data_IF_292763550995
#
_entry.id   IF_292763550995
#
_cell.length_a   1.000
_cell.length_b   1.000
_cell.length_c   1.000
_cell.angle_alpha   90.00
_cell.angle_beta   90.00
_cell.angle_gamma   90.00
#
_symmetry.space_group_name_H-M   'P 1'
#
loop_
_entity.id
_entity.type
_entity.pdbx_description
1 polymer ?
#
# COMPACT_ATOMS: atom_id res chain seq x y z
N UNK A 1 -43.56 23.39 14.56
CA UNK A 1 -42.50 21.81 13.90
C UNK A 1 -41.59 22.05 12.32
N UNK A 2 -43.09 22.27 11.80
CA UNK A 2 -43.06 22.06 10.23
C UNK A 2 -41.86 22.83 9.46
N UNK A 3 -42.03 24.22 9.84
CA UNK A 3 -41.14 25.52 8.99
C UNK A 3 -39.91 25.33 9.48
N UNK A 4 -39.38 24.71 10.84
CA UNK A 4 -38.44 24.57 11.48
C UNK A 4 -37.26 23.49 10.58
N UNK A 5 -38.55 22.43 10.49
CA UNK A 5 -38.34 21.20 9.66
C UNK A 5 -37.32 22.19 8.24
N UNK A 6 -38.49 22.33 7.29
CA UNK A 6 -38.07 22.65 6.22
C UNK A 6 -37.16 23.67 6.14
N UNK A 7 -36.51 24.58 7.16
CA UNK A 7 -36.16 26.05 7.13
C UNK A 7 -34.68 25.00 7.25
N UNK A 8 -34.26 23.90 8.66
CA UNK A 8 -33.45 23.72 9.19
C UNK A 8 -33.07 22.66 7.54
N UNK A 9 -33.81 21.94 7.19
CA UNK A 9 -33.50 21.01 5.82
C UNK A 9 -32.68 21.80 4.79
N UNK A 10 -33.03 23.60 4.46
CA UNK A 10 -32.82 24.65 3.47
C UNK A 10 -31.55 24.87 3.63
N UNK A 11 -31.00 24.68 5.13
CA UNK A 11 -29.85 25.49 5.53
C UNK A 11 -28.95 24.31 5.78
N UNK A 12 -28.98 22.85 5.99
CA UNK A 12 -28.09 21.77 6.00
C UNK A 12 -28.32 21.68 3.97
N UNK A 13 -29.13 21.74 3.52
CA UNK A 13 -28.76 21.46 1.38
C UNK A 13 -27.72 22.83 1.37
N UNK A 14 -28.35 24.13 2.01
CA UNK A 14 -27.35 25.24 1.10
C UNK A 14 -26.13 25.23 2.00
N UNK A 15 -25.64 23.84 3.37
CA UNK A 15 -24.39 23.88 3.37
C UNK A 15 -23.45 22.65 2.76
N UNK A 16 -24.46 21.71 2.57
CA UNK A 16 -23.87 20.42 1.40
C UNK A 16 -23.92 21.29 -0.04
N UNK A 17 -24.17 22.42 -0.81
CA UNK A 17 -23.80 22.71 -1.69
C UNK A 17 -22.55 23.70 -1.68
N UNK A 18 -22.00 24.26 -0.58
CA UNK A 18 -21.03 24.76 -0.56
C UNK A 18 -19.85 24.20 -0.74
N UNK A 19 -18.37 24.34 -1.26
CA UNK A 19 -17.42 23.31 -1.80
C UNK A 19 -17.24 23.10 -0.29
N UNK A 20 -16.93 23.66 0.94
CA UNK A 20 -16.39 22.92 2.49
C UNK A 20 -17.78 22.09 2.70
N UNK A 21 -18.92 22.13 2.50
CA UNK A 21 -20.10 21.00 2.58
C UNK A 21 -19.69 19.84 1.96
N UNK A 22 -19.50 19.95 0.46
CA UNK A 22 -19.20 18.97 -0.04
C UNK A 22 -18.20 18.43 -0.07
N UNK A 23 -16.90 18.90 0.45
CA UNK A 23 -16.00 18.10 1.06
C UNK A 23 -16.38 17.02 2.42
N UNK A 24 -16.52 18.31 3.26
CA UNK A 24 -17.30 17.47 4.51
C UNK A 24 -17.93 16.10 4.15
N UNK A 25 -19.14 16.44 3.48
CA UNK A 25 -19.89 14.72 3.10
C UNK A 25 -18.94 13.82 2.34
N UNK A 26 -17.95 14.36 1.39
CA UNK A 26 -17.34 12.96 0.88
C UNK A 26 -16.40 12.30 2.12
N UNK A 27 -15.64 13.11 3.09
CA UNK A 27 -15.35 12.49 4.31
C UNK A 27 -16.33 11.74 5.02
N UNK A 28 -17.10 12.15 5.47
CA UNK A 28 -18.26 11.48 5.70
C UNK A 28 -18.68 10.50 5.16
N UNK A 29 -18.77 10.27 3.90
CA UNK A 29 -19.34 8.96 3.35
C UNK A 29 -17.78 8.30 3.32
N UNK A 30 -16.80 8.50 3.48
CA UNK A 30 -15.53 7.84 3.70
C UNK A 30 -15.34 6.76 4.30
N UNK A 31 -16.00 7.62 6.11
CA UNK A 31 -16.32 7.06 7.51
C UNK A 31 -17.25 5.90 7.11
N UNK A 32 -18.61 6.30 6.34
CA UNK A 32 -19.37 5.45 6.26
C UNK A 32 -18.91 4.12 5.53
N UNK A 33 -18.67 4.30 4.72
CA UNK A 33 -17.71 3.48 3.75
C UNK A 33 -17.02 2.49 4.49
N UNK A 34 -16.28 3.65 4.70
CA UNK A 34 -15.05 2.89 5.94
C UNK A 34 -15.78 1.62 6.81
N UNK A 35 -16.66 1.93 7.81
CA UNK A 35 -17.57 1.14 8.46
C UNK A 35 -18.09 0.14 8.27
N UNK A 36 -18.85 0.65 6.98
CA UNK A 36 -19.65 -0.62 6.23
C UNK A 36 -18.77 -2.17 5.80
N UNK A 37 -17.69 -1.08 5.29
CA UNK A 37 -16.02 -2.07 5.25
C UNK A 37 -15.80 -3.12 6.12
N UNK A 38 -15.65 -2.63 7.74
CA UNK A 38 -15.12 -2.94 8.37
C UNK A 38 -16.31 -3.76 8.43
N UNK A 39 -18.11 -3.39 8.96
CA UNK A 39 -18.07 -4.57 9.31
C UNK A 39 -18.42 -6.09 8.76
N UNK A 40 -18.39 -5.57 7.35
CA UNK A 40 -19.15 -6.87 6.48
C UNK A 40 -17.77 -7.44 5.34
N UNK A 41 -16.79 -6.77 5.23
CA UNK A 41 -15.76 -7.96 4.54
C UNK A 41 -14.92 -8.40 4.84
N UNK A 42 -15.10 -9.76 3.83
CA UNK A 42 -13.54 -10.57 4.26
C UNK A 42 -12.98 -10.92 3.44
N UNK A 43 -11.81 -9.32 4.30
CA UNK A 43 -10.80 -9.24 3.76
C UNK A 43 -9.09 -10.30 3.78
N UNK A 44 -9.74 -11.03 4.59
CA UNK A 44 -8.52 -11.78 5.61
C UNK A 44 -9.02 -13.03 5.49
N UNK A 45 -9.23 -14.24 4.49
CA UNK A 45 -9.15 -15.59 4.62
C UNK A 45 -8.26 -16.15 5.60
N UNK A 46 -9.01 -17.47 6.42
CA UNK A 46 -8.11 -17.64 7.19
C UNK A 46 -6.97 -18.57 6.80
N UNK A 47 -7.46 -19.06 6.01
CA UNK A 47 -6.67 -19.70 4.89
C UNK A 47 -6.51 -20.13 3.23
N UNK A 48 -5.68 -20.24 2.32
CA UNK A 48 -5.80 -20.05 0.94
C UNK A 48 -5.92 -21.46 0.67
N UNK A 49 -7.36 -21.23 -0.30
CA UNK A 49 -7.65 -22.42 -0.81
C UNK A 49 -7.53 -22.11 -2.35
N UNK A 50 -7.00 -20.86 -3.08
CA UNK A 50 -7.04 -21.02 -4.44
C UNK A 50 -5.46 -21.97 -4.80
N UNK A 51 -5.68 -21.77 -5.94
CA UNK A 51 -4.62 -22.15 -6.97
C UNK A 51 -3.29 -20.71 -7.27
N UNK A 52 -2.18 -21.26 -7.19
CA UNK A 52 -0.54 -20.29 -7.48
C UNK A 52 -0.54 -20.28 -9.06
N UNK A 53 -1.79 -21.05 -9.94
CA UNK A 53 -1.97 -21.05 -11.31
C UNK A 53 -2.83 -19.10 -11.26
N UNK A 54 -2.04 -18.41 -12.32
CA UNK A 54 -2.82 -17.25 -12.83
C UNK A 54 -2.75 -16.81 -14.16
N UNK A 55 -4.13 -17.06 -14.76
CA UNK A 55 -3.55 -16.90 -16.60
C UNK A 55 -3.13 -15.69 -16.90
N UNK A 56 -2.35 -15.90 -17.93
CA UNK A 56 -1.46 -14.81 -18.16
C UNK A 56 -0.97 -15.22 -19.79
N UNK A 57 -0.94 -13.87 -20.41
CA UNK A 57 -0.36 -14.38 -21.69
C UNK A 57 1.48 -13.89 -21.61
N UNK A 58 1.57 -14.96 -22.73
CA UNK A 58 3.14 -15.31 -22.47
C UNK A 58 3.69 -14.28 -23.66
N UNK A 59 4.82 -13.55 -23.27
CA UNK A 59 5.42 -12.39 -23.78
C UNK A 59 6.81 -13.36 -24.45
N UNK A 60 6.53 -12.58 -26.03
CA UNK A 60 7.35 -13.26 -27.04
C UNK A 60 7.08 -14.69 -27.56
N UNK A 61 8.29 -15.33 -28.62
CA UNK A 61 8.14 -16.73 -28.99
C UNK A 61 8.13 -18.00 -28.48
N UNK A 62 6.93 -17.86 -27.61
CA UNK A 62 6.98 -19.48 -27.25
C UNK A 62 7.94 -19.95 -25.85
N UNK A 63 8.83 -19.44 -25.70
CA UNK A 63 9.83 -20.13 -24.91
C UNK A 63 9.19 -20.92 -23.28
N UNK A 64 9.40 -21.98 -23.86
CA UNK A 64 9.41 -22.96 -22.51
C UNK A 64 10.06 -22.23 -21.69
N UNK A 65 9.83 -21.37 -20.40
CA UNK A 65 10.85 -21.15 -19.65
C UNK A 65 10.66 -20.70 -18.24
N UNK A 66 11.37 -20.10 -17.23
CA UNK A 66 11.01 -19.63 -15.97
C UNK A 66 11.87 -18.25 -16.40
N UNK A 67 10.51 -17.22 -15.46
CA UNK A 67 10.35 -15.85 -15.65
C UNK A 67 10.54 -15.31 -14.54
N UNK A 68 11.34 -14.95 -14.14
CA UNK A 68 12.21 -14.83 -12.52
C UNK A 68 11.77 -13.46 -11.71
N UNK A 69 11.58 -12.45 -11.15
CA UNK A 69 11.33 -11.24 -10.87
C UNK A 69 12.33 -11.33 -9.06
N UNK A 70 13.31 -9.86 -9.10
CA UNK A 70 13.65 -10.57 -7.92
C UNK A 70 12.74 -9.19 -6.78
N UNK A 71 12.06 -9.71 -5.77
CA UNK A 71 11.19 -8.94 -4.99
C UNK A 71 11.94 -8.16 -3.77
N UNK A 72 11.54 -7.00 -3.58
CA UNK A 72 11.89 -6.40 -2.12
C UNK A 72 10.86 -6.08 -1.64
N UNK A 73 10.70 -6.76 -0.57
CA UNK A 73 9.17 -6.46 0.36
C UNK A 73 9.63 -5.77 1.48
N UNK A 74 9.08 -4.09 1.65
CA UNK A 74 9.80 -3.13 3.02
C UNK A 74 8.26 -2.64 3.08
N UNK A 75 7.87 -2.97 4.96
CA UNK A 75 7.14 -2.88 5.61
C UNK A 75 7.07 -1.08 5.75
N UNK A 76 5.94 -0.87 5.64
CA UNK A 76 5.64 1.01 6.53
C UNK A 76 6.36 1.08 8.03
N UNK A 77 6.59 1.97 8.26
CA UNK A 77 6.76 2.82 9.42
C UNK A 77 5.48 2.78 10.76
N UNK A 78 5.61 2.52 11.58
CA UNK A 78 4.68 2.88 12.71
C UNK A 78 3.31 3.90 11.87
N UNK A 79 2.27 3.33 11.98
CA UNK A 79 1.48 4.44 11.64
C UNK A 79 0.96 4.83 12.97
N UNK A 80 -0.17 5.95 13.40
CA UNK A 80 -0.53 6.97 14.18
C UNK A 80 -1.91 5.70 14.49
N UNK A 81 -2.75 5.11 13.83
CA UNK A 81 -3.56 3.89 14.01
C UNK A 81 -2.86 3.04 14.97
N UNK A 82 -1.45 2.72 14.37
CA UNK A 82 -0.97 1.40 15.57
C UNK A 82 -0.46 1.78 16.66
N UNK A 83 -0.09 3.40 16.57
CA UNK A 83 0.08 4.15 18.00
C UNK A 83 -0.83 4.02 19.15
N UNK A 84 -1.83 4.11 18.86
CA UNK A 84 -3.50 4.11 19.07
C UNK A 84 -3.63 2.65 20.17
N UNK A 85 -3.82 1.75 18.84
CA UNK A 85 -4.52 0.32 19.50
C UNK A 85 -3.33 -1.05 19.95
N UNK A 86 -1.75 -0.48 19.83
CA UNK A 86 -0.75 -1.66 19.93
C UNK A 86 -0.48 -1.62 21.57
N UNK A 87 -1.18 -0.66 22.38
CA UNK A 87 -1.00 -0.60 23.74
C UNK A 87 -2.08 -0.71 24.47
N UNK A 88 -3.03 -1.49 25.12
CA UNK A 88 -4.22 -1.51 25.69
C UNK A 88 -3.73 -1.68 27.23
N UNK A 89 -3.43 -0.39 27.14
CA UNK A 89 -3.18 0.54 28.43
C UNK A 89 -4.14 1.61 29.11
N UNK A 90 -4.50 1.95 30.22
CA UNK A 90 -5.07 2.93 31.01
C UNK A 90 -4.95 4.53 30.38
N UNK A 91 -3.68 4.46 29.42
CA UNK A 91 -4.34 5.86 28.26
C UNK A 91 -4.41 5.67 26.85
N UNK A 92 -5.73 4.74 26.76
CA UNK A 92 -6.15 4.28 25.54
C UNK A 92 -7.27 5.50 25.20
N UNK A 93 -7.96 5.30 26.80
CA UNK A 93 -9.38 6.79 26.52
C UNK A 93 -8.60 7.58 25.94
N UNK A 94 -7.29 8.56 26.42
CA UNK A 94 -6.94 9.59 26.47
C UNK A 94 -6.46 9.59 25.23
N UNK A 95 -5.39 8.55 24.44
CA UNK A 95 -5.55 8.74 23.35
C UNK A 95 -6.36 8.94 22.10
N UNK A 96 -7.57 7.84 22.65
CA UNK A 96 -8.91 8.17 21.79
C UNK A 96 -9.49 9.40 21.90
N UNK A 97 -9.77 10.12 22.25
CA UNK A 97 -9.74 11.40 23.17
C UNK A 97 -8.75 12.31 22.25
N UNK A 98 -7.63 12.27 21.89
CA UNK A 98 -7.14 13.09 21.25
C UNK A 98 -6.88 12.82 20.10
N UNK A 99 -7.49 11.77 19.47
CA UNK A 99 -7.44 11.46 17.87
C UNK A 99 -8.85 11.93 17.44
N UNK A 100 -10.12 11.62 18.27
CA UNK A 100 -10.90 12.49 18.14
C UNK A 100 -10.96 13.62 17.55
N UNK A 101 -10.42 14.52 18.67
CA UNK A 101 -10.37 16.22 19.01
C UNK A 101 -9.57 16.59 17.43
N UNK A 102 -8.31 15.35 17.03
CA UNK A 102 -7.80 15.71 16.03
C UNK A 102 -8.65 15.46 14.90
N UNK A 103 -9.35 14.38 14.99
CA UNK A 103 -10.60 14.20 13.64
C UNK A 103 -11.21 15.26 13.27
N UNK A 104 -11.82 15.79 14.36
CA UNK A 104 -12.74 17.05 14.35
C UNK A 104 -11.85 18.47 14.09
N UNK A 105 -10.51 18.37 14.43
CA UNK A 105 -10.35 19.72 14.05
C UNK A 105 -9.71 19.68 11.97
N UNK A 106 -9.33 18.12 12.03
CA UNK A 106 -8.74 18.30 10.44
C UNK A 106 -10.20 18.17 9.85
N UNK A 107 -10.93 17.66 10.38
CA UNK A 107 -12.62 18.11 9.93
C UNK A 107 -13.21 19.18 9.06
N UNK A 108 -12.80 20.12 9.98
CA UNK A 108 -12.92 21.46 9.70
C UNK A 108 -11.58 22.60 8.56
N UNK A 109 -10.95 21.93 8.88
CA UNK A 109 -9.12 22.77 8.53
C UNK A 109 -8.73 22.14 7.26
N UNK A 110 -8.78 20.80 7.26
CA UNK A 110 -8.04 20.02 6.33
C UNK A 110 -8.67 18.97 6.35
N UNK A 111 -9.87 18.60 5.43
CA UNK A 111 -10.35 17.25 4.89
C UNK A 111 -10.54 16.07 4.14
N UNK A 112 -8.65 16.55 3.61
CA UNK A 112 -7.74 15.58 3.25
C UNK A 112 -7.16 14.62 4.18
N UNK A 113 -7.36 15.10 5.67
CA UNK A 113 -6.40 14.51 6.44
C UNK A 113 -7.23 13.86 7.51
N UNK A 114 -6.37 12.49 8.50
CA UNK A 114 -7.43 11.90 9.25
C UNK A 114 -6.53 11.27 9.99
N UNK A 115 -6.06 10.95 11.42
CA UNK A 115 -5.50 10.12 11.91
C UNK A 115 -6.24 8.65 12.32
N UNK A 116 -7.19 8.42 11.73
CA UNK A 116 -8.51 7.25 11.72
C UNK A 116 -8.71 6.42 10.61
N UNK A 117 -8.84 7.04 9.61
CA UNK A 117 -8.55 6.71 7.55
C UNK A 117 -7.90 6.85 7.39
N UNK A 118 -6.77 5.74 6.75
CA UNK A 118 -5.89 6.09 5.77
C UNK A 118 -4.68 6.36 6.72
N UNK A 119 -4.22 6.11 7.93
CA UNK A 119 -3.75 6.90 8.94
C UNK A 119 -2.26 6.87 8.25
N UNK A 120 -1.57 8.09 8.30
CA UNK A 120 -0.38 9.07 8.71
C UNK A 120 0.44 7.67 9.26
N UNK A 121 1.96 8.02 9.05
CA UNK A 121 3.19 7.30 9.99
C UNK A 121 2.91 8.50 11.79
N UNK A 122 3.14 7.76 12.67
CA UNK A 122 3.64 8.28 13.78
C UNK A 122 4.66 8.56 13.75
N UNK A 123 5.00 9.62 14.91
CA UNK A 123 5.98 10.33 14.81
C UNK A 123 7.24 9.19 15.24
N UNK A 124 7.13 7.94 15.78
CA UNK A 124 8.23 6.60 15.73
C UNK A 124 8.00 6.54 14.23
N UNK A 125 6.79 6.07 13.29
CA UNK A 125 7.00 5.28 12.31
C UNK A 125 7.81 6.11 11.33
N UNK A 126 8.00 7.84 11.82
CA UNK A 126 8.65 8.53 10.45
C UNK A 126 10.09 8.73 11.13
N UNK A 127 10.86 8.29 12.40
CA UNK A 127 12.03 8.00 12.35
C UNK A 127 12.37 6.59 11.92
N UNK A 128 11.79 5.13 12.17
CA UNK A 128 11.63 3.98 11.36
C UNK A 128 11.75 4.72 9.72
N UNK A 129 11.41 4.85 9.20
CA UNK A 129 11.52 5.50 7.99
C UNK A 129 12.45 6.08 7.51
N UNK A 130 13.15 6.71 8.57
CA UNK A 130 14.71 7.60 8.59
C UNK A 130 15.50 6.99 8.40
N UNK A 131 15.23 5.46 9.54
CA UNK A 131 16.05 4.74 10.14
C UNK A 131 16.66 3.56 8.81
N UNK A 132 15.53 3.08 7.58
CA UNK A 132 15.03 2.82 6.61
C UNK A 132 15.96 3.84 5.75
N UNK A 133 16.33 4.84 5.50
CA UNK A 133 17.04 6.02 4.49
C UNK A 133 18.64 5.52 5.11
N UNK A 134 18.69 6.04 5.92
CA UNK A 134 20.00 5.18 6.36
C UNK A 134 20.57 4.01 6.19
N UNK A 135 19.64 2.85 6.22
CA UNK A 135 20.35 1.64 6.06
C UNK A 135 20.34 1.69 4.37
N UNK A 136 19.56 2.22 3.50
CA UNK A 136 19.57 2.54 2.08
C UNK A 136 20.85 3.02 1.81
N UNK A 137 21.27 4.06 2.08
CA UNK A 137 22.85 4.51 1.62
C UNK A 137 23.49 3.11 1.77
N UNK A 138 23.96 2.51 2.62
CA UNK A 138 24.48 0.95 2.62
C UNK A 138 23.75 0.31 1.96
N UNK A 139 22.76 0.20 1.12
CA UNK A 139 22.30 -1.39 0.79
C UNK A 139 22.74 -1.06 -0.50
N UNK A 140 23.78 -0.66 -1.48
CA UNK A 140 23.80 -0.16 -2.86
C UNK A 140 23.80 -1.20 -3.61
N UNK A 141 24.37 -2.53 -3.19
CA UNK A 141 24.50 -4.22 -3.50
C UNK A 141 24.17 -4.55 -3.13
N UNK A 142 22.80 -4.57 -2.33
CA UNK A 142 21.60 -5.08 -1.69
C UNK A 142 20.58 -5.28 -2.48
N UNK A 143 19.99 -4.05 -3.08
CA UNK A 143 18.99 -3.29 -3.47
C UNK A 143 19.57 -2.60 -5.07
N UNK A 144 19.13 -2.86 -6.25
CA UNK A 144 19.20 -1.99 -7.25
C UNK A 144 19.22 -0.67 -7.15
N UNK A 145 19.95 0.17 -7.81
CA UNK A 145 19.66 1.21 -8.12
C UNK A 145 19.56 2.25 -9.08
N UNK A 146 19.69 1.07 -10.30
CA UNK A 146 19.17 0.36 -11.81
C UNK A 146 17.96 0.91 -12.32
N UNK A 147 17.40 2.06 -12.94
CA UNK A 147 16.03 2.33 -12.75
C UNK A 147 15.74 2.03 -14.44
N UNK A 148 16.80 1.45 -15.02
CA UNK A 148 16.28 0.85 -16.77
C UNK A 148 15.76 -0.57 -16.22
N UNK A 149 16.09 -1.28 -14.85
CA UNK A 149 15.81 -2.71 -14.84
C UNK A 149 14.93 -2.82 -13.37
N UNK A 150 14.29 -1.83 -12.72
CA UNK A 150 14.02 -1.99 -11.61
C UNK A 150 13.23 -0.40 -11.19
N UNK A 151 11.94 -0.83 -10.53
CA UNK A 151 10.73 0.12 -9.93
C UNK A 151 10.67 0.06 -8.69
N UNK A 152 10.06 0.71 -8.49
CA UNK A 152 9.63 1.56 -7.23
C UNK A 152 8.28 1.41 -6.68
N UNK A 153 7.55 0.60 -5.85
CA UNK A 153 6.03 0.54 -6.15
C UNK A 153 5.59 0.78 -4.52
N UNK A 154 4.60 1.31 -4.23
CA UNK A 154 3.94 1.19 -2.97
C UNK A 154 2.29 1.31 -3.19
N UNK A 155 1.67 0.89 -2.25
CA UNK A 155 0.28 0.58 -2.13
C UNK A 155 -0.30 2.50 -1.96
N UNK A 156 -1.42 2.48 -2.42
CA UNK A 156 -2.26 3.66 -1.81
C UNK A 156 -2.23 4.57 -0.88
N UNK A 157 -1.70 3.50 0.38
CA UNK A 157 -2.24 4.43 1.98
C UNK A 157 -0.92 4.80 2.26
N UNK A 158 -1.10 5.87 2.52
CA UNK A 158 -0.40 6.93 3.28
C UNK A 158 0.61 6.89 4.01
N UNK A 159 0.96 6.03 4.93
CA UNK A 159 1.64 5.01 5.75
C UNK A 159 2.52 4.59 5.04
N UNK A 160 2.96 3.99 3.91
CA UNK A 160 3.34 2.99 3.04
C UNK A 160 3.68 4.10 1.91
N UNK A 161 3.01 4.85 1.44
CA UNK A 161 3.76 6.20 0.62
C UNK A 161 4.63 6.89 1.12
N UNK A 162 4.32 7.45 2.31
CA UNK A 162 5.42 8.05 3.32
C UNK A 162 6.76 7.60 3.26
N UNK A 163 6.20 6.11 3.60
CA UNK A 163 7.84 5.54 4.26
C UNK A 163 8.55 5.23 2.91
N UNK A 164 7.71 4.86 1.72
CA UNK A 164 8.85 4.74 0.37
C UNK A 164 9.04 6.12 0.06
N UNK A 165 8.55 7.37 -0.03
CA UNK A 165 9.29 8.84 -0.09
C UNK A 165 10.55 8.51 0.51
N UNK A 166 10.26 8.62 2.30
CA UNK A 166 11.43 8.95 3.14
C UNK A 166 12.26 7.86 3.04
N UNK A 167 12.11 7.26 3.12
CA UNK A 167 13.06 5.68 3.69
C UNK A 167 13.75 4.96 2.06
N UNK A 168 13.32 5.49 1.05
CA UNK A 168 14.04 5.10 -0.23
C UNK A 168 14.63 6.53 -0.94
N UNK A 169 14.45 7.78 -0.31
CA UNK A 169 15.07 8.82 -0.86
C UNK A 169 16.54 9.02 -1.27
N UNK A 170 17.33 8.30 -0.53
CA UNK A 170 18.73 8.32 -1.44
C UNK A 170 19.00 7.23 -2.59
N UNK A 171 18.08 6.18 -3.30
CA UNK A 171 17.72 6.12 -4.21
C UNK A 171 16.78 6.97 -5.27
N UNK A 172 15.89 7.24 -4.71
CA UNK A 172 15.38 8.55 -5.35
C UNK A 172 15.90 9.75 -6.19
N UNK A 173 16.73 10.45 -5.47
CA UNK A 173 17.74 10.97 -5.24
C UNK A 173 18.45 11.20 -6.30
N UNK A 174 18.82 9.46 -6.74
CA UNK A 174 19.94 9.42 -7.50
C UNK A 174 19.42 8.78 -9.28
N UNK A 175 17.90 8.50 -8.95
CA UNK A 175 17.28 7.84 -9.71
C UNK A 175 16.38 8.68 -10.81
N UNK A 176 16.19 9.61 -10.12
CA UNK A 176 15.01 10.50 -10.01
C UNK A 176 13.90 9.79 -10.57
N UNK A 177 13.58 8.80 -10.20
CA UNK A 177 12.27 7.80 -11.15
C UNK A 177 11.20 8.19 -9.62
N UNK A 178 9.78 8.43 -10.68
CA UNK A 178 8.74 8.12 -9.69
C UNK A 178 8.42 6.97 -8.97
N UNK A 179 7.35 7.19 -7.68
CA UNK A 179 7.08 5.83 -7.35
C UNK A 179 5.69 5.75 -7.89
N UNK A 180 5.62 4.30 -8.46
CA UNK A 180 4.73 3.73 -8.76
C UNK A 180 3.40 3.36 -7.59
N UNK A 181 1.89 4.00 -8.06
CA UNK A 181 1.06 3.75 -6.75
C UNK A 181 0.34 2.64 -7.31
N UNK A 182 0.36 1.59 -6.37
CA UNK A 182 -0.52 0.64 -7.01
C UNK A 182 -1.70 -0.41 -6.16
N UNK A 183 -3.28 0.13 -6.01
CA UNK A 183 -4.20 -0.45 -5.18
C UNK A 183 -4.00 -2.00 -4.47
N UNK A 184 -3.23 -2.68 -5.65
CA UNK A 184 -3.31 -4.13 -5.19
C UNK A 184 -2.62 -4.49 -4.31
N UNK A 185 -1.92 -3.35 -3.81
CA UNK A 185 -0.97 -3.61 -2.57
C UNK A 185 -1.52 -2.90 -1.41
N UNK A 186 -2.95 -3.08 -1.11
CA UNK A 186 -3.46 -2.66 0.15
C UNK A 186 -3.41 -3.64 0.93
N UNK A 187 -3.30 -3.27 2.49
CA UNK A 187 -3.45 -3.83 3.76
C UNK A 187 -4.41 -4.86 3.58
N UNK A 188 -3.76 -6.08 3.83
CA UNK A 188 -5.26 -7.32 3.95
C UNK A 188 -5.61 -6.64 5.77
N UNK A 189 -6.97 -6.58 5.49
CA UNK A 189 -7.46 -5.84 6.87
C UNK A 189 -8.91 -5.70 6.88
N UNK A 190 -9.76 -5.90 8.05
CA UNK A 190 -11.00 -5.15 8.04
C UNK A 190 -10.77 -3.57 8.65
N UNK A 191 -9.92 -2.93 8.92
CA UNK A 191 -9.69 -1.90 9.86
C UNK A 191 -10.18 -1.13 8.60
N UNK A 192 -10.37 -0.05 9.23
CA UNK A 192 -11.05 1.18 8.88
C UNK A 192 -9.29 1.94 7.97
N UNK A 193 -8.47 2.00 8.99
CA UNK A 193 -7.23 2.86 8.57
C UNK A 193 -6.62 2.34 7.42
N UNK A 194 -7.20 1.17 6.79
CA UNK A 194 -7.01 0.59 5.65
C UNK A 194 -7.69 1.02 4.42
N UNK A 195 -8.73 1.95 4.27
CA UNK A 195 -9.17 2.92 3.46
C UNK A 195 -8.38 4.06 3.26
N UNK A 196 -7.88 3.77 1.84
CA UNK A 196 -6.66 5.10 1.53
C UNK A 196 -8.08 6.47 1.47
N UNK A 197 -7.44 7.45 1.26
CA UNK A 197 -7.92 8.82 1.09
C UNK A 197 -7.71 8.77 -0.45
N UNK A 198 -7.06 8.46 -1.42
CA UNK A 198 -6.89 8.24 -2.95
C UNK A 198 -7.64 7.56 -3.34
N UNK A 199 -9.33 7.59 -3.63
CA UNK A 199 -10.43 6.68 -3.80
C UNK A 199 -10.30 7.23 -5.27
N UNK A 200 -9.70 7.82 -5.92
CA UNK A 200 -10.00 8.12 -6.95
C UNK A 200 -9.23 7.46 -8.32
N UNK A 201 -9.56 6.75 -9.59
CA UNK A 201 -8.71 6.30 -10.51
C UNK A 201 -7.60 7.20 -11.02
N UNK A 202 -6.54 6.26 -10.66
CA UNK A 202 -5.30 7.54 -11.75
C UNK A 202 -5.27 8.53 -10.81
N UNK A 203 -5.46 8.85 -9.31
CA UNK A 203 -5.25 10.22 -8.67
C UNK A 203 -4.54 9.79 -7.20
N UNK A 204 -3.93 10.87 -6.87
CA UNK A 204 -3.54 10.76 -5.15
C UNK A 204 -4.55 11.70 -4.40
N UNK A 205 -4.68 11.72 -3.66
CA UNK A 205 -5.42 12.51 -2.56
C UNK A 205 -4.26 13.44 -2.35
N UNK A 206 -4.88 15.01 -2.00
CA UNK A 206 -4.16 16.23 -1.67
C UNK A 206 -3.86 16.17 0.06
N UNK A 207 -2.95 15.48 0.25
CA UNK A 207 -2.39 15.33 1.77
C UNK A 207 -1.29 15.55 1.97
N UNK A 208 -0.75 15.52 2.67
CA UNK A 208 0.64 15.96 3.22
C UNK A 208 1.43 14.31 3.82
N UNK A 209 2.72 14.59 3.24
CA UNK A 209 3.92 13.57 2.90
C UNK A 209 5.18 13.70 3.24
N UNK A 210 6.00 13.36 3.83
CA UNK A 210 6.73 13.77 4.59
C UNK A 210 7.13 15.25 4.37
N UNK A 211 8.24 15.18 3.97
CA UNK A 211 8.41 16.60 3.87
C UNK A 211 7.46 17.61 2.57
N UNK A 212 7.05 16.90 1.97
CA UNK A 212 5.97 17.48 0.63
C UNK A 212 5.02 18.29 1.47
N UNK A 213 4.85 19.75 1.27
CA UNK A 213 3.59 20.19 2.44
C UNK A 213 2.49 20.86 1.16
N UNK A 214 2.97 20.82 -0.08
CA UNK A 214 2.37 21.59 -1.21
C UNK A 214 1.72 20.04 -2.10
N UNK A 215 0.13 19.59 -1.58
CA UNK A 215 -0.25 18.62 -2.91
C UNK A 215 -0.03 18.33 -4.36
N UNK A 216 0.11 19.82 -4.59
CA UNK A 216 -0.10 19.57 -6.07
C UNK A 216 1.59 18.93 -6.66
N UNK A 217 2.49 18.91 -5.49
CA UNK A 217 3.84 18.44 -5.50
C UNK A 217 3.93 16.91 -5.56
N UNK A 218 2.88 16.45 -5.21
CA UNK A 218 2.62 14.87 -5.13
C UNK A 218 2.90 14.21 -6.18
N UNK A 219 2.46 14.63 -7.35
CA UNK A 219 2.05 14.22 -8.74
C UNK A 219 3.93 13.94 -9.56
N UNK A 220 4.92 14.97 -9.03
CA UNK A 220 5.96 14.67 -9.40
C UNK A 220 6.82 13.74 -8.55
N UNK A 221 6.38 13.04 -7.79
CA UNK A 221 6.50 11.93 -7.03
C UNK A 221 6.43 10.76 -7.37
N UNK A 222 5.09 10.73 -7.25
CA UNK A 222 4.07 9.59 -7.36
C UNK A 222 3.17 9.18 -8.61
N UNK A 223 3.14 8.44 -9.20
CA UNK A 223 2.39 7.41 -10.43
C UNK A 223 1.43 7.20 -10.28
N UNK A 224 0.25 7.49 -10.33
CA UNK A 224 -0.55 6.79 -9.89
C UNK A 224 -1.44 5.63 -10.63
N UNK A 225 -0.97 5.46 -12.20
CA UNK A 225 -1.48 4.52 -13.31
C UNK A 225 -2.14 3.62 -12.64
N UNK A 226 -1.91 2.91 -11.50
CA UNK A 226 -2.41 1.59 -10.84
C UNK A 226 -3.16 1.85 -9.73
N UNK A 227 -3.70 2.92 -9.59
CA UNK A 227 -4.38 3.47 -8.26
C UNK A 227 -5.85 3.69 -8.61
N UNK A 228 -6.48 2.39 -7.95
CA UNK A 228 -7.82 1.69 -8.63
C UNK A 228 -8.68 2.85 -7.47
N UNK A 229 -8.32 3.39 -6.60
CA UNK A 229 -8.97 3.62 -5.39
C UNK A 229 -9.26 2.63 -4.41
N UNK A 230 -10.17 2.27 -3.29
CA UNK A 230 -10.31 1.31 -2.28
C UNK A 230 -10.81 0.10 -2.54
N UNK A 231 -10.30 -0.78 -1.74
CA UNK A 231 -10.75 -2.10 -1.59
C UNK A 231 -12.47 -1.98 -1.44
N UNK A 232 -12.85 -3.12 -2.59
CA UNK A 232 -14.46 -3.04 -1.97
C UNK A 232 -14.60 -4.46 -1.86
N UNK A 233 -15.80 -4.72 -0.67
CA UNK A 233 -16.49 -5.82 -0.33
C UNK A 233 -16.38 -7.05 -1.49
N UNK A 234 -16.32 -8.34 -0.96
CA UNK A 234 -16.03 -9.57 -1.62
C UNK A 234 -15.03 -9.72 -2.38
N UNK A 235 -14.20 -8.74 -2.25
CA UNK A 235 -12.18 -8.79 -3.23
C UNK A 235 -11.54 -9.05 -1.71
N UNK A 236 -10.99 -10.18 -1.44
CA UNK A 236 -9.79 -10.80 -0.73
C UNK A 236 -8.85 -10.02 -0.85
N UNK A 237 -7.75 -10.39 0.05
CA UNK A 237 -6.42 -9.88 0.03
C UNK A 237 -5.47 -10.51 -1.42
N UNK A 238 -5.84 -12.25 -1.78
CA UNK A 238 -5.17 -12.99 -2.60
C UNK A 238 -5.60 -13.01 -3.78
N UNK A 239 -7.35 -12.00 -4.28
CA UNK A 239 -7.87 -11.44 -5.58
C UNK A 239 -6.65 -10.16 -6.08
N UNK A 240 -6.61 -9.56 -4.87
CA UNK A 240 -5.77 -8.32 -5.27
C UNK A 240 -4.31 -8.80 -5.51
N UNK A 241 -3.75 -9.93 -5.04
CA UNK A 241 -2.51 -10.20 -5.39
C UNK A 241 -2.38 -11.41 -6.44
N UNK A 242 -3.17 -11.43 -6.71
CA UNK A 242 -3.20 -11.70 -8.73
C UNK A 242 -3.40 -10.83 -9.56
N UNK A 243 -3.96 -9.93 -8.89
CA UNK A 243 -3.74 -8.49 -9.97
C UNK A 243 -2.37 -8.08 -9.77
N UNK A 244 -1.58 -7.77 -8.68
CA UNK A 244 0.23 -7.38 -8.27
C UNK A 244 0.40 -8.52 -9.68
N UNK A 245 0.24 -9.48 -9.46
CA UNK A 245 1.10 -10.66 -10.14
C UNK A 245 0.60 -10.08 -11.65
N UNK A 246 -0.45 -9.83 -11.75
CA UNK A 246 -0.64 -9.81 -13.53
C UNK A 246 0.12 -8.17 -13.82
N UNK A 247 0.25 -7.37 -12.86
CA UNK A 247 0.61 -6.35 -13.03
C UNK A 247 2.46 -6.69 -13.28
N UNK A 248 3.33 -7.63 -12.91
CA UNK A 248 4.01 -7.89 -12.77
C UNK A 248 4.58 -8.65 -14.09
N UNK A 249 3.62 -9.81 -14.41
CA UNK A 249 4.25 -10.62 -15.22
C UNK A 249 3.21 -10.53 -16.68
N UNK A 250 2.48 -9.60 -16.65
CA UNK A 250 1.16 -9.32 -17.67
C UNK A 250 2.32 -8.83 -18.44
N UNK A 251 1.61 -9.11 -19.85
CA UNK A 251 3.09 -9.13 -21.00
C UNK A 251 2.63 -7.66 -21.78
N UNK A 252 1.84 -7.42 -21.75
CA UNK A 252 1.57 -5.73 -22.55
C UNK A 252 0.24 -5.22 -22.15
N UNK A 253 -0.38 -3.70 -22.25
CA UNK A 253 -0.96 -3.09 -21.35
C UNK A 253 -0.44 -2.22 -20.80
N UNK A 254 -1.76 -0.99 -20.53
CA UNK A 254 -1.17 0.19 -19.47
C UNK A 254 -0.99 -0.40 -17.89
N UNK A 255 -1.81 -1.44 -17.67
CA UNK A 255 -1.88 -2.00 -16.17
C UNK A 255 -0.65 -2.68 -15.66
N UNK A 256 0.93 -2.89 -16.68
CA UNK A 256 1.77 -3.61 -16.41
C UNK A 256 2.72 -2.70 -15.71
N UNK A 257 3.75 -3.13 -14.89
CA UNK A 257 4.70 -2.69 -14.06
C UNK A 257 6.01 -2.43 -15.59
N UNK A 258 6.25 -1.78 -15.89
CA UNK A 258 7.84 -1.28 -16.10
C UNK A 258 8.68 -0.82 -15.60
N UNK A 259 10.39 -1.13 -15.69
CA UNK A 259 11.27 -0.11 -15.17
C UNK A 259 10.61 1.47 -15.34
N UNK A 260 11.55 1.81 -14.17
CA UNK A 260 11.56 3.24 -13.61
C UNK A 260 11.98 3.99 -15.31
N UNK A 261 12.89 3.68 -15.63
CA UNK A 261 13.21 4.67 -17.03
C UNK A 261 12.42 4.33 -18.12
N UNK A 262 11.17 3.76 -18.22
CA UNK A 262 10.75 3.05 -18.91
C UNK A 262 10.77 2.06 -19.78
N UNK A 263 10.55 1.56 -21.16
CA UNK A 263 10.36 0.48 -21.96
C UNK A 263 9.57 -0.84 -21.49
N UNK A 264 9.63 -2.00 -21.90
CA UNK A 264 8.84 -3.06 -21.65
C UNK A 264 8.62 -3.62 -20.40
N UNK A 265 7.53 -4.25 -20.00
CA UNK A 265 7.29 -5.35 -19.03
C UNK A 265 8.94 -6.54 -18.61
N UNK A 266 9.05 -6.48 -19.81
CA UNK A 266 9.88 -7.40 -20.23
C UNK A 266 11.31 -7.39 -19.69
N UNK A 267 12.08 -6.12 -19.84
CA UNK A 267 13.03 -5.82 -19.03
C UNK A 267 13.08 -5.59 -17.22
N UNK A 268 11.51 -5.57 -16.83
CA UNK A 268 11.73 -5.45 -15.53
C UNK A 268 12.28 -7.14 -14.38
N UNK A 269 13.25 -6.28 -13.87
CA UNK A 269 14.18 -7.77 -13.28
C UNK A 269 14.01 -7.29 -11.78
N UNK A 270 13.45 -6.57 -11.46
CA UNK A 270 13.54 -6.27 -9.93
C UNK A 270 12.42 -5.50 -9.99
N UNK A 271 11.44 -5.66 -8.34
CA UNK A 271 11.07 -4.26 -7.88
C UNK A 271 10.61 -4.18 -6.38
N UNK A 272 11.12 -3.03 -6.02
CA UNK A 272 11.14 -2.73 -4.52
C UNK A 272 9.27 -2.44 -3.92
N UNK A 273 8.94 -3.26 -3.28
CA UNK A 273 7.24 -2.77 -3.12
C UNK A 273 7.62 -2.54 -1.34
N UNK A 274 6.89 -1.24 -1.08
CA UNK A 274 6.41 -0.48 -0.16
C UNK A 274 4.99 -1.00 0.44
N UNK A 275 4.58 -1.62 1.46
CA UNK A 275 3.09 -2.00 1.84
C UNK A 275 3.24 -2.92 3.12
N UNK A 276 2.53 -3.80 3.97
CA UNK A 276 1.88 -3.63 4.54
C UNK A 276 1.93 -5.49 4.93
N UNK A 277 1.91 -5.55 6.27
CA UNK A 277 2.23 -6.75 7.09
C UNK A 277 1.39 -7.98 6.80
N UNK A 278 -0.17 -7.78 6.77
CA UNK A 278 -0.97 -8.58 6.77
C UNK A 278 -1.04 -9.20 5.10
N UNK A 279 -1.07 -8.05 4.03
CA UNK A 279 -0.55 -8.79 2.58
C UNK A 279 0.73 -9.16 2.58
N UNK A 280 1.65 -8.91 2.82
CA UNK A 280 2.84 -10.01 2.77
C UNK A 280 2.84 -10.86 3.46
N UNK A 281 2.43 -11.21 4.42
CA UNK A 281 2.31 -12.40 5.37
C UNK A 281 1.70 -13.41 4.44
N UNK A 282 0.81 -12.89 4.13
CA UNK A 282 -0.38 -13.74 3.29
C UNK A 282 0.23 -14.01 1.66
N UNK A 283 1.18 -13.17 1.37
CA UNK A 283 1.57 -13.32 -0.09
C UNK A 283 2.87 -14.97 0.13
N UNK A 284 3.44 -14.93 1.49
CA UNK A 284 4.36 -15.77 1.66
C UNK A 284 3.29 -16.83 2.10
N UNK A 285 2.28 -17.24 2.74
CA UNK A 285 1.49 -18.07 2.73
C UNK A 285 1.02 -18.46 1.77
N UNK A 286 0.87 -18.06 0.16
CA UNK A 286 0.39 -18.45 -0.71
C UNK A 286 1.46 -18.88 -1.84
N UNK A 287 2.25 -17.90 -2.13
CA UNK A 287 3.40 -18.31 -2.68
C UNK A 287 4.68 -19.07 -2.58
N UNK A 288 4.70 -19.61 -0.78
CA UNK A 288 5.88 -20.26 -0.36
C UNK A 288 5.30 -21.75 -1.15
N UNK A 289 6.37 -22.95 -0.87
CA UNK A 289 6.03 -24.45 -1.01
C UNK A 289 5.25 -24.70 0.39
N UNK A 290 3.87 -25.57 -0.06
CA UNK A 290 2.95 -25.76 0.94
C UNK A 290 3.92 -26.42 2.24
N UNK A 291 4.82 -26.85 1.91
CA UNK A 291 5.41 -27.56 3.61
C UNK A 291 6.24 -26.93 3.70
N UNK A 292 6.77 -25.50 3.12
CA UNK A 292 7.78 -24.33 3.68
C UNK A 292 7.27 -23.90 5.50
N UNK A 293 7.94 -24.10 5.98
CA UNK A 293 7.90 -23.91 7.90
C UNK A 293 8.40 -22.61 7.85
N UNK A 294 8.74 -22.05 6.75
CA UNK A 294 10.05 -20.39 7.17
C UNK A 294 8.91 -19.40 7.40
N UNK A 295 9.35 -18.63 8.74
CA UNK A 295 8.51 -17.75 9.73
C UNK A 295 8.19 -16.81 8.94
N UNK A 296 7.60 -16.43 7.77
CA UNK A 296 7.28 -15.61 6.78
C UNK A 296 5.75 -15.72 6.88
N UNK A 297 5.67 -17.33 6.97
CA UNK A 297 4.17 -17.82 6.85
C UNK A 297 3.28 -17.52 8.26
N UNK A 298 4.22 -16.93 8.96
CA UNK A 298 3.42 -17.25 10.49
C UNK A 298 3.59 -15.66 10.69
N UNK A 299 4.68 -15.06 10.69
CA UNK A 299 4.81 -14.01 11.64
C UNK A 299 4.99 -12.74 11.03
N UNK A 300 5.01 -11.99 11.68
CA UNK A 300 4.49 -10.27 10.79
C UNK A 300 6.12 -9.53 10.04
N UNK A 301 6.27 -8.85 9.14
CA UNK A 301 7.95 -8.22 9.19
C UNK A 301 7.50 -6.96 10.48
N UNK A 302 8.85 -6.94 10.99
CA UNK A 302 9.28 -5.79 11.60
C UNK A 302 8.77 -4.26 10.62
N UNK A 303 8.11 -3.40 11.93
CA UNK A 303 8.56 -1.82 10.99
C UNK A 303 9.21 -1.61 10.61
N UNK A 304 9.60 -0.81 9.36
CA UNK A 304 10.76 -0.65 8.13
C UNK A 304 11.35 -1.75 7.79
N UNK A 305 10.99 -3.34 7.67
CA UNK A 305 11.39 -4.53 7.88
C UNK A 305 11.91 -4.46 6.52
N UNK A 306 12.87 -5.22 5.45
CA UNK A 306 13.47 -5.42 4.16
C UNK A 306 13.69 -6.63 4.02
N UNK A 307 12.51 -7.67 3.00
CA UNK A 307 13.03 -8.94 2.88
C UNK A 307 12.86 -8.97 1.47
N UNK A 308 14.16 -10.02 0.98
CA UNK A 308 14.21 -9.75 -0.86
C UNK A 308 13.70 -11.21 -0.99
N UNK A 309 13.51 -11.60 -1.99
CA UNK A 309 13.42 -13.19 -2.27
C UNK A 309 13.21 -13.01 -4.05
N UNK A 310 13.50 -14.10 -4.31
CA UNK A 310 12.96 -14.42 -5.96
C UNK A 310 11.33 -14.67 -6.06
N UNK A 311 10.62 -14.29 -7.04
CA UNK A 311 9.30 -14.65 -7.41
C UNK A 311 9.40 -15.33 -9.17
N UNK A 312 8.93 -16.47 -9.40
CA UNK A 312 9.04 -17.38 -10.12
C UNK A 312 7.57 -17.51 -10.93
N UNK A 313 7.62 -17.20 -12.24
CA UNK A 313 6.52 -17.56 -13.11
C UNK A 313 6.86 -18.65 -13.97
N UNK A 314 6.68 -19.78 -13.79
CA UNK A 314 6.54 -20.70 -14.70
C UNK A 314 5.56 -20.35 -16.22
N UNK A 315 6.36 -20.15 -17.37
CA UNK A 315 5.24 -19.60 -18.83
C UNK A 315 5.06 -20.22 -19.40
N UNK A 316 4.89 -22.08 -18.91
CA UNK A 316 4.06 -23.05 -19.29
C UNK A 316 3.29 -23.49 -19.00
N UNK A 317 2.72 -23.21 -17.23
CA UNK A 317 2.11 -23.61 -16.67
C UNK A 317 1.46 -22.13 -16.16
N UNK A 318 1.97 -21.62 -16.56
CA UNK A 318 1.50 -19.72 -15.45
C UNK A 318 1.38 -20.08 -14.25
N UNK A 319 2.12 -20.86 -13.39
CA UNK A 319 2.31 -21.20 -11.63
C UNK A 319 3.15 -20.19 -11.77
N UNK A 320 3.02 -19.56 -10.11
CA UNK A 320 3.81 -18.76 -9.66
C UNK A 320 4.26 -19.35 -8.57
N UNK A 321 5.26 -19.04 -7.88
CA UNK A 321 6.31 -19.62 -6.85
C UNK A 321 7.26 -18.78 -6.27
N UNK A 322 7.50 -18.93 -4.46
CA UNK A 322 8.72 -17.45 -4.44
C UNK A 322 9.61 -19.16 -4.41
N UNK A 323 10.63 -18.70 -4.75
CA UNK A 323 11.76 -19.45 -3.95
C UNK A 323 12.52 -19.65 -2.84
N UNK A 324 12.04 -20.15 -2.20
CA UNK A 324 12.09 -20.22 -0.49
C UNK A 324 14.02 -19.96 -0.13
N UNK A 325 14.86 -20.52 -1.47
CA UNK A 325 16.10 -20.82 -1.04
C UNK A 325 16.81 -19.35 -1.30
N UNK A 326 16.10 -18.31 -2.30
CA UNK A 326 16.23 -17.02 -2.30
C UNK A 326 15.69 -15.86 -1.41
N UNK A 327 14.80 -16.52 -0.15
CA UNK A 327 14.24 -15.64 0.72
C UNK A 327 15.11 -15.18 2.08
N UNK A 328 15.87 -13.60 2.36
CA UNK A 328 17.03 -13.36 2.47
C UNK A 328 15.82 -11.71 3.54
N UNK A 329 16.35 -11.94 4.78
CA UNK A 329 15.93 -10.51 5.56
C UNK A 329 17.70 -9.73 5.03
N UNK A 330 17.35 -8.49 4.94
CA UNK A 330 17.80 -7.33 4.61
C UNK A 330 18.48 -6.60 5.57
N UNK A 331 16.98 -5.93 5.89
CA UNK A 331 17.17 -5.27 7.35
C UNK A 331 15.80 -5.56 7.74
N UNK A 332 16.09 -5.50 9.78
CA UNK A 332 15.22 -5.97 10.85
C UNK A 332 14.41 -7.02 9.97
N UNK A 333 13.81 -7.91 11.04
CA UNK A 333 13.57 -9.00 10.74
C UNK A 333 11.68 -9.53 10.88
N UNK A 334 11.61 -10.40 11.49
CA UNK A 334 10.19 -10.86 11.13
C UNK A 334 9.92 -10.78 13.10
N UNK A 335 8.71 -10.38 13.71
CA UNK A 335 8.47 -10.00 15.05
C UNK A 335 6.94 -11.08 14.92
#
# INVERSE_FOLDING_TARGET
MFFWMVFALLVAIAIVITPTGKLVAVKCQLYADGVVFMAKAEDLPKTYRGTNYIPMKTIGDGTRGKRTIRVIFIRHGQSVWNSLFNSFNIGLPVRLAKAAARELTDFFTNPFDSCIIDSPLSSKGKREAQDLASFMRTAKTKISFDPTTSVVVSSNLRRAMETALVGLSPRLTVTQERIVIDSALQEGTQNIDAQSLSTETGKIAPCKLGTITDPLKLSLVFDPYLNTGNRVAGVDVYQRMDKFITHLFGGSGAANLVPAAGGSNAALKEVIVVGHSGYFRNFFRRFLPPHSTHISKKSKMQNAAVVVFELTRDESSNEISVDESTLKVLYKGFS
#
